data_IF_412888825745
#
_entry.id   IF_412888825745
#
_cell.length_a   1.000
_cell.length_b   1.000
_cell.length_c   1.000
_cell.angle_alpha   90.00
_cell.angle_beta   90.00
_cell.angle_gamma   90.00
#
_symmetry.space_group_name_H-M   'P 1'
#
loop_
_entity.id
_entity.type
_entity.pdbx_description
1 polymer ?
#
# COMPACT_ATOMS: atom_id res chain seq x y z
N UNK A 1 8.51 -0.71 3.80
CA UNK A 1 6.91 -1.00 3.27
C UNK A 1 6.13 -0.52 3.91
N UNK A 2 4.98 -0.24 3.29
CA UNK A 2 3.83 0.64 3.52
C UNK A 2 2.74 -0.34 3.04
N UNK A 3 1.49 -0.64 3.84
CA UNK A 3 0.20 -1.60 3.06
C UNK A 3 -0.84 -0.83 3.49
N UNK A 4 -1.16 -0.54 2.75
CA UNK A 4 -2.54 0.43 3.18
C UNK A 4 -2.92 1.42 4.10
N UNK A 5 -1.57 2.28 4.31
CA UNK A 5 -1.44 3.10 4.98
C UNK A 5 -0.48 4.23 4.89
N UNK A 6 0.06 5.16 4.92
CA UNK A 6 0.41 6.20 5.14
C UNK A 6 1.30 7.21 6.14
N UNK A 7 2.32 7.86 6.11
CA UNK A 7 2.87 8.60 7.15
C UNK A 7 1.87 9.50 7.14
N UNK A 8 1.51 10.01 8.99
CA UNK A 8 0.09 11.14 9.28
C UNK A 8 1.12 11.69 10.13
N UNK A 9 0.73 13.07 9.76
CA UNK A 9 1.40 14.33 10.85
C UNK A 9 2.17 14.27 10.74
N UNK A 10 3.11 14.48 11.31
CA UNK A 10 4.49 14.79 11.62
C UNK A 10 5.63 13.56 11.77
N UNK A 11 5.05 12.33 11.02
CA UNK A 11 5.63 11.15 10.89
C UNK A 11 6.48 11.20 9.55
N UNK A 12 7.38 12.29 9.24
CA UNK A 12 8.25 12.75 7.91
C UNK A 12 9.56 11.70 7.85
N UNK A 13 9.08 11.23 7.00
CA UNK A 13 10.12 9.95 6.19
C UNK A 13 11.16 10.48 4.71
N UNK A 14 10.63 11.93 5.05
CA UNK A 14 11.37 12.09 3.33
C UNK A 14 12.93 12.34 3.10
N UNK A 15 13.49 12.29 4.65
CA UNK A 15 15.13 12.33 4.34
C UNK A 15 15.46 10.81 4.54
N UNK A 16 14.48 9.56 4.81
CA UNK A 16 14.91 8.10 4.33
C UNK A 16 15.91 7.67 3.37
N UNK A 17 17.10 7.15 3.43
CA UNK A 17 17.38 6.76 2.74
C UNK A 17 17.96 5.50 2.01
N UNK A 18 16.91 4.72 2.65
CA UNK A 18 16.11 3.28 2.22
C UNK A 18 15.35 2.99 1.57
N UNK A 19 15.36 2.09 0.37
CA UNK A 19 14.27 1.65 -0.26
C UNK A 19 12.86 1.70 0.47
N UNK A 20 11.65 2.09 -0.35
CA UNK A 20 10.36 2.44 0.26
C UNK A 20 9.49 2.06 -1.23
N UNK A 21 8.52 1.34 -0.61
CA UNK A 21 7.38 0.89 -1.41
C UNK A 21 6.10 1.52 -0.29
N UNK A 22 5.48 1.65 -1.38
CA UNK A 22 3.62 2.07 -0.88
C UNK A 22 2.38 1.40 -1.69
N UNK A 23 2.19 0.05 -0.91
CA UNK A 23 1.51 -0.94 -1.35
C UNK A 23 -0.27 -0.07 -1.12
N UNK A 24 -1.11 0.19 -1.54
CA UNK A 24 -2.11 0.34 -1.91
C UNK A 24 -3.65 -0.17 -2.83
N UNK A 25 -4.54 -0.35 -2.53
CA UNK A 25 -5.73 -1.22 -3.09
C UNK A 25 -6.71 0.25 -4.01
N UNK A 26 -7.19 0.24 -5.01
CA UNK A 26 -7.74 1.15 -5.97
C UNK A 26 -9.06 1.38 -4.95
N UNK A 27 -9.80 0.04 -4.58
CA UNK A 27 -11.28 0.40 -3.89
C UNK A 27 -10.90 0.46 -2.14
N UNK A 28 -9.78 0.72 -1.91
CA UNK A 28 -9.75 1.05 -0.52
C UNK A 28 -10.41 2.12 -0.11
N UNK A 29 -11.42 2.02 0.76
CA UNK A 29 -12.08 3.14 1.07
C UNK A 29 -11.87 3.56 2.68
N UNK A 30 -11.11 3.15 3.23
CA UNK A 30 -10.60 3.34 4.77
C UNK A 30 -9.23 3.94 4.55
N UNK A 31 -8.29 3.51 3.84
CA UNK A 31 -6.81 4.60 3.60
C UNK A 31 -6.62 4.70 1.84
N UNK A 32 -7.52 5.25 1.57
CA UNK A 32 -7.92 5.69 0.05
C UNK A 32 -6.98 6.25 -0.44
N UNK A 33 -6.59 6.02 -2.08
CA UNK A 33 -5.85 6.27 -3.12
C UNK A 33 -5.42 7.68 -2.66
N UNK A 34 -6.45 8.46 -2.82
CA UNK A 34 -6.31 10.38 -2.62
C UNK A 34 -5.44 10.17 -1.12
N UNK A 35 -5.76 9.60 0.05
CA UNK A 35 -5.05 10.02 1.36
C UNK A 35 -3.66 9.01 1.17
N UNK A 36 -3.18 8.27 0.49
CA UNK A 36 -2.00 7.47 0.46
C UNK A 36 -0.92 8.50 -0.66
N UNK A 37 -1.61 9.04 -1.55
CA UNK A 37 -1.12 9.79 -2.66
C UNK A 37 -0.51 11.19 -1.89
N UNK A 38 -1.61 11.50 -1.01
CA UNK A 38 -1.41 13.14 -0.92
C UNK A 38 -0.31 12.86 0.37
N UNK A 39 0.00 12.07 0.82
CA UNK A 39 1.20 11.83 1.93
C UNK A 39 2.64 11.84 0.92
N UNK A 40 2.70 11.51 -0.09
CA UNK A 40 3.86 11.68 -1.41
C UNK A 40 4.86 12.58 -0.81
N UNK A 41 4.92 13.84 -0.25
CA UNK A 41 6.05 14.46 0.30
C UNK A 41 6.49 14.01 1.63
N UNK A 42 5.70 13.22 2.39
CA UNK A 42 6.74 12.78 3.56
C UNK A 42 6.89 11.14 3.64
N UNK A 43 7.43 11.22 2.26
CA UNK A 43 8.10 10.14 2.04
C UNK A 43 9.50 10.06 1.20
N UNK A 44 10.71 9.38 0.23
CA UNK A 44 11.55 9.67 0.28
C UNK A 44 11.02 10.07 -1.53
N UNK A 45 11.40 10.50 -2.64
CA UNK A 45 11.23 11.00 -3.55
C UNK A 45 11.58 9.90 -4.64
N UNK A 46 12.34 8.62 -3.89
CA UNK A 46 12.71 7.53 -4.57
C UNK A 46 11.52 6.09 -4.08
N UNK A 47 10.53 6.63 -3.59
CA UNK A 47 9.41 5.70 -3.24
C UNK A 47 8.74 5.39 -4.15
N UNK A 48 8.75 3.93 -4.53
CA UNK A 48 7.71 3.18 -5.33
C UNK A 48 6.49 3.42 -4.89
N UNK A 49 5.50 3.58 -5.70
CA UNK A 49 3.89 3.37 -5.36
C UNK A 49 3.29 2.38 -6.22
N UNK A 50 2.80 1.81 -5.33
CA UNK A 50 2.48 -0.06 -6.46
C UNK A 50 0.55 0.29 -5.37
N UNK A 51 -0.17 0.59 -6.98
CA UNK A 51 -1.55 0.87 -6.95
C UNK A 51 -1.98 -1.46 -7.26
N UNK A 52 -2.80 -1.77 -6.61
CA UNK A 52 -3.70 -3.20 -6.46
C UNK A 52 -5.02 -2.73 -7.12
N UNK A 53 -4.76 -2.57 -8.53
CA UNK A 53 -5.72 -2.64 -9.05
C UNK A 53 -7.03 -3.94 -8.65
N UNK A 54 -8.33 -3.22 -7.90
CA UNK A 54 -9.59 -4.27 -7.38
C UNK A 54 -9.12 -4.30 -6.30
N UNK A 55 -8.03 -4.37 -5.82
CA UNK A 55 -7.46 -4.61 -3.92
C UNK A 55 -8.49 -3.75 -3.10
N UNK A 56 -8.33 -3.73 -1.92
CA UNK A 56 -9.33 -3.39 -0.65
C UNK A 56 -8.70 -3.25 0.42
N UNK A 57 -8.75 -2.79 1.64
CA UNK A 57 -8.32 -2.31 2.57
C UNK A 57 -8.45 -4.09 3.46
N UNK A 58 -9.43 -4.69 3.06
CA UNK A 58 -9.42 -5.94 4.26
C UNK A 58 -8.79 -7.33 4.12
N UNK A 59 -8.40 -6.68 2.73
CA UNK A 59 -7.57 -8.08 2.16
C UNK A 59 -5.98 -8.20 3.07
N UNK A 60 -5.58 -6.89 3.03
CA UNK A 60 -4.47 -6.69 3.22
C UNK A 60 -3.92 -7.37 4.80
N UNK A 61 -5.24 -7.14 5.69
CA UNK A 61 -4.86 -7.85 6.96
C UNK A 61 -5.44 -9.24 7.24
N UNK A 62 -6.03 -9.61 5.88
CA UNK A 62 -7.36 -10.53 5.99
C UNK A 62 -8.41 -10.03 7.31
N UNK A 63 -8.61 -9.01 7.52
CA UNK A 63 -10.29 -8.70 8.12
C UNK A 63 -11.20 -8.84 8.16
N UNK A 64 -11.36 -9.94 7.13
CA UNK A 64 -12.59 -10.58 6.60
C UNK A 64 -13.59 -9.06 6.19
N UNK A 65 -14.94 -9.49 5.78
CA UNK A 65 -15.83 -8.71 5.32
C UNK A 65 -16.05 -7.27 6.33
N UNK A 66 -15.83 -6.39 5.66
CA UNK A 66 -15.49 -4.51 6.00
C UNK A 66 -17.11 -3.92 5.56
N UNK A 67 -16.81 -3.17 5.73
CA UNK A 67 -18.23 -1.58 4.87
C UNK A 67 -18.41 -1.79 4.10
N UNK A 68 -19.65 -1.83 3.60
CA UNK A 68 -19.80 -2.09 2.20
C UNK A 68 -19.46 -1.16 0.95
N UNK A 69 -18.35 0.08 1.57
CA UNK A 69 -17.85 0.24 0.50
C UNK A 69 -16.28 -0.20 0.60
N UNK A 70 -16.05 -1.17 1.23
CA UNK A 70 -14.55 -1.59 0.97
C UNK A 70 -14.42 -3.18 0.24
N UNK A 71 -15.14 -2.65 -1.21
CA UNK A 71 -15.67 -3.88 -1.55
C UNK A 71 -14.42 -4.21 -2.91
N UNK A 72 -13.51 -5.34 -2.65
CA UNK A 72 -12.45 -5.72 -3.73
C UNK A 72 -13.57 -6.08 -4.45
N UNK A 73 -12.66 -6.14 -5.98
CA UNK A 73 -13.17 -6.65 -7.47
C UNK A 73 -12.26 -7.77 -7.90
N UNK A 74 -10.93 -8.09 -6.76
CA UNK A 74 -9.83 -9.43 -7.02
C UNK A 74 -10.03 -9.73 -5.60
N UNK A 75 -9.73 -11.45 -5.69
CA UNK A 75 -9.86 -12.02 -4.74
C UNK A 75 -8.84 -11.46 -3.61
N UNK A 76 -8.88 -12.28 -2.13
CA UNK A 76 -7.98 -12.13 -1.46
C UNK A 76 -6.50 -12.78 -1.60
N UNK A 77 -6.48 -13.73 -2.05
CA UNK A 77 -5.22 -14.86 -3.00
C UNK A 77 -4.69 -14.15 -3.95
N UNK A 78 -5.11 -13.62 -5.05
CA UNK A 78 -4.78 -12.75 -6.00
C UNK A 78 -4.17 -11.33 -5.29
N UNK A 79 -4.78 -10.40 -4.70
CA UNK A 79 -4.16 -9.60 -4.06
C UNK A 79 -2.92 -10.24 -2.76
N UNK A 80 -3.37 -11.04 -2.28
CA UNK A 80 -1.77 -11.83 -1.41
C UNK A 80 -0.86 -11.63 -2.49
N UNK A 81 -0.90 -12.58 -3.69
CA UNK A 81 0.30 -12.51 -4.58
C UNK A 81 1.20 -11.55 -4.96
N UNK A 82 0.10 -10.72 -5.34
CA UNK A 82 0.65 -9.25 -5.92
C UNK A 82 1.25 -8.41 -4.58
N UNK A 83 1.02 -8.27 -3.41
CA UNK A 83 1.56 -7.97 -2.57
C UNK A 83 2.68 -8.85 -2.05
N UNK A 84 3.03 -10.17 -2.11
CA UNK A 84 4.23 -10.98 -2.00
C UNK A 84 5.04 -10.78 -2.95
N UNK A 85 4.89 -10.25 -4.08
CA UNK A 85 5.63 -10.27 -5.39
C UNK A 85 6.38 -8.90 -5.08
N UNK A 86 5.80 -7.68 -4.54
CA UNK A 86 6.03 -6.61 -4.50
C UNK A 86 7.07 -6.46 -3.24
N UNK A 87 6.87 -7.17 -2.61
CA UNK A 87 7.78 -6.79 -1.28
C UNK A 87 8.97 -7.89 -1.50
N UNK A 88 8.86 -9.04 -2.61
CA UNK A 88 9.98 -9.96 -3.09
C UNK A 88 11.01 -9.34 -3.97
N UNK A 89 10.71 -8.29 -4.99
CA UNK A 89 11.21 -7.52 -5.69
C UNK A 89 12.35 -6.42 -4.74
N UNK A 90 11.12 -5.33 -4.32
CA UNK A 90 12.08 -4.99 -2.96
C UNK A 90 13.38 -5.43 -2.54
N UNK A 91 13.12 -6.90 -1.80
CA UNK A 91 13.80 -7.84 -1.17
C UNK A 91 15.27 -8.08 -2.11
N UNK A 92 15.22 -8.60 -3.36
CA UNK A 92 15.80 -8.38 -4.29
C UNK A 92 16.18 -6.98 -4.92
N UNK A 93 15.94 -5.94 -4.43
CA UNK A 93 17.17 -4.91 -4.87
C UNK A 93 18.08 -4.44 -3.84
N UNK A 94 17.85 -5.17 -2.34
CA UNK A 94 18.78 -4.97 -1.49
C UNK A 94 20.16 -5.93 -1.69
N UNK A 95 20.05 -6.66 -3.00
CA UNK A 95 21.28 -7.58 -2.58
C UNK A 95 22.09 -6.78 -3.89
#
# INVERSE_FOLDING_TARGET
IMMAAWPAGNDDLSAWEGNVISIYGSEDALATPEEILGATELLPESTEYIELVGGNHAQFGSYGEQDEADVATITKEEQHELIQQAVIDLLEELE
#
